data_IF_622545857897
#
_entry.id   IF_622545857897
#
_cell.length_a   1.000
_cell.length_b   1.000
_cell.length_c   1.000
_cell.angle_alpha   90.00
_cell.angle_beta   90.00
_cell.angle_gamma   90.00
#
_symmetry.space_group_name_H-M   'P 1'
#
loop_
_entity.id
_entity.type
_entity.pdbx_description
1 polymer ?
#
# COMPACT_ATOMS: atom_id res chain seq x y z
N UNK A 1 5.36 25.22 19.94
CA UNK A 1 5.09 26.91 19.53
C UNK A 1 4.36 27.10 18.23
N UNK A 2 4.24 26.26 17.92
CA UNK A 2 2.66 27.30 16.80
C UNK A 2 1.73 27.64 17.36
N UNK A 3 0.96 27.26 18.25
CA UNK A 3 -0.01 26.84 18.76
C UNK A 3 0.06 28.19 20.29
N UNK A 4 1.39 28.51 20.46
CA UNK A 4 1.82 29.71 21.16
C UNK A 4 1.30 30.80 20.25
N UNK A 5 2.42 30.60 19.41
CA UNK A 5 2.00 32.29 17.96
C UNK A 5 1.16 32.81 17.96
N UNK A 6 -0.07 31.48 17.22
CA UNK A 6 -1.11 31.20 16.75
C UNK A 6 -2.55 31.97 17.85
N UNK A 7 -2.23 31.64 19.08
CA UNK A 7 -2.96 31.96 20.37
C UNK A 7 -2.51 33.95 20.77
N UNK A 8 -1.91 34.70 19.76
CA UNK A 8 -1.75 35.87 20.09
C UNK A 8 -1.71 36.44 21.34
N UNK A 9 -1.54 35.76 22.57
CA UNK A 9 -1.68 35.85 23.80
C UNK A 9 -2.71 36.19 24.38
N UNK A 10 -4.03 35.58 24.08
CA UNK A 10 -5.47 35.41 24.60
C UNK A 10 -5.06 34.48 25.43
N UNK A 11 -5.02 34.62 27.03
CA UNK A 11 -5.45 33.97 28.12
C UNK A 11 -5.70 32.62 28.19
N UNK A 12 -7.17 32.43 27.52
CA UNK A 12 -7.66 31.29 27.63
C UNK A 12 -7.18 30.38 26.64
N UNK A 13 -6.54 30.57 25.58
CA UNK A 13 -5.99 29.85 24.72
C UNK A 13 -4.61 29.20 25.25
N UNK A 14 -4.11 29.84 25.78
CA UNK A 14 -2.93 29.65 26.45
C UNK A 14 -2.80 28.75 27.90
N UNK A 15 -3.93 29.25 28.88
CA UNK A 15 -4.25 27.82 29.56
C UNK A 15 -4.33 26.58 28.97
N UNK A 16 -5.26 26.85 27.56
CA UNK A 16 -5.55 24.97 27.07
C UNK A 16 -3.97 24.80 27.05
N UNK A 17 -3.27 25.31 26.14
CA UNK A 17 -1.71 25.20 25.77
C UNK A 17 -0.92 24.85 26.88
N UNK A 18 -0.83 25.43 27.89
CA UNK A 18 -0.16 25.01 29.42
C UNK A 18 -1.18 23.92 30.31
N UNK A 19 -2.44 23.30 29.85
CA UNK A 19 -3.27 22.67 30.76
C UNK A 19 -3.50 22.85 32.03
N UNK A 20 -3.47 24.75 32.19
CA UNK A 20 -3.58 25.14 33.59
C UNK A 20 -2.71 26.76 33.27
N UNK A 21 -2.54 27.38 34.68
CA UNK A 21 -2.38 28.82 34.85
C UNK A 21 -0.94 28.55 33.95
N UNK A 22 -0.78 29.87 33.21
CA UNK A 22 0.26 30.03 32.09
C UNK A 22 1.10 31.06 33.57
N UNK A 23 2.04 30.50 33.29
CA UNK A 23 3.69 31.24 34.18
C UNK A 23 3.53 32.95 33.83
N UNK A 24 3.80 33.49 34.92
CA UNK A 24 3.70 34.55 35.25
C UNK A 24 4.63 35.76 34.76
N UNK A 25 5.87 34.90 34.18
CA UNK A 25 7.16 35.18 33.18
C UNK A 25 6.69 34.81 31.60
N UNK A 26 5.32 33.92 31.70
CA UNK A 26 5.50 33.73 30.23
C UNK A 26 5.21 35.03 29.15
N UNK A 27 6.08 35.05 28.04
CA UNK A 27 5.27 36.01 27.17
C UNK A 27 5.84 35.15 25.67
N UNK A 28 4.53 35.17 25.22
CA UNK A 28 4.18 35.03 23.72
C UNK A 28 4.89 35.36 22.63
N UNK A 29 5.63 36.76 22.57
CA UNK A 29 6.49 37.05 21.92
C UNK A 29 8.04 37.06 22.14
N UNK A 30 8.27 36.09 22.94
CA UNK A 30 9.18 35.82 22.86
C UNK A 30 9.43 34.61 21.89
N UNK A 31 8.41 34.43 21.07
CA UNK A 31 8.52 33.27 20.31
C UNK A 31 8.68 33.43 18.97
N UNK A 32 9.06 33.17 17.99
CA UNK A 32 9.03 33.14 16.84
C UNK A 32 8.91 32.18 15.61
N UNK A 33 8.27 31.94 14.53
CA UNK A 33 8.40 31.00 13.57
C UNK A 33 8.86 31.75 12.45
N UNK A 34 9.97 30.88 11.90
CA UNK A 34 10.51 31.30 10.44
C UNK A 34 9.90 30.24 9.58
N UNK A 35 9.08 30.68 8.59
CA UNK A 35 9.31 29.41 7.99
C UNK A 35 9.73 29.77 5.99
N UNK A 36 10.36 29.12 5.78
CA UNK A 36 11.14 29.05 4.50
C UNK A 36 10.91 27.74 3.67
N UNK A 37 9.66 28.31 2.78
CA UNK A 37 9.59 26.86 1.96
C UNK A 37 10.81 27.54 0.43
N UNK A 38 10.63 26.13 0.16
CA UNK A 38 11.69 25.75 -1.23
C UNK A 38 11.51 26.90 -2.24
N UNK A 39 10.60 27.30 -2.26
CA UNK A 39 10.16 28.46 -2.76
C UNK A 39 10.53 29.88 -2.71
N UNK A 40 10.81 29.97 -1.71
CA UNK A 40 11.66 31.01 -1.34
C UNK A 40 13.41 30.89 -0.96
N UNK A 41 13.78 29.74 -1.16
CA UNK A 41 15.09 29.54 -1.28
C UNK A 41 15.66 29.84 -2.75
N UNK A 42 16.72 30.72 -2.80
CA UNK A 42 17.44 30.91 -3.90
C UNK A 42 18.00 30.05 -5.10
N UNK A 43 17.40 30.19 -6.32
CA UNK A 43 17.51 28.97 -7.26
C UNK A 43 19.19 28.79 -6.87
N UNK A 44 19.39 27.10 -7.36
CA UNK A 44 20.68 26.97 -7.56
C UNK A 44 21.38 26.52 -5.73
N UNK A 45 20.39 26.60 -5.30
CA UNK A 45 20.37 26.08 -3.82
C UNK A 45 20.11 24.71 -3.64
N UNK A 46 19.00 24.25 -4.38
CA UNK A 46 18.74 22.68 -4.25
C UNK A 46 18.48 22.50 -6.07
N UNK A 47 18.20 21.29 -6.33
CA UNK A 47 18.19 20.85 -7.16
C UNK A 47 16.75 20.95 -7.76
N UNK A 48 16.42 21.54 -9.10
CA UNK A 48 14.76 21.98 -9.10
C UNK A 48 14.18 20.73 -9.64
N UNK A 49 15.30 19.78 -10.83
CA UNK A 49 15.04 18.78 -11.14
C UNK A 49 14.77 17.52 -9.78
N UNK A 50 15.07 17.46 -8.43
CA UNK A 50 15.52 16.53 -7.16
C UNK A 50 13.93 16.71 -6.62
N UNK A 51 13.31 18.12 -6.63
CA UNK A 51 12.35 18.50 -5.58
C UNK A 51 10.83 18.33 -6.47
N UNK A 52 10.95 18.63 -7.92
CA UNK A 52 10.17 17.91 -8.92
C UNK A 52 10.09 16.52 -9.14
N UNK A 53 10.90 15.86 -8.66
CA UNK A 53 10.62 14.28 -8.73
C UNK A 53 10.19 13.93 -6.98
N UNK A 54 10.77 14.44 -6.36
CA UNK A 54 10.04 14.26 -4.53
C UNK A 54 8.79 14.42 -4.57
N UNK A 55 8.37 15.51 -5.85
CA UNK A 55 7.15 16.30 -5.64
C UNK A 55 5.80 14.98 -6.38
N UNK A 56 6.72 14.65 -7.26
CA UNK A 56 6.00 13.14 -7.82
C UNK A 56 5.94 12.33 -7.20
N UNK A 57 6.66 11.77 -6.78
CA UNK A 57 7.11 10.29 -5.84
C UNK A 57 6.46 10.21 -4.27
N UNK A 58 6.99 11.12 -3.47
CA UNK A 58 6.28 11.42 -2.11
C UNK A 58 4.81 11.95 -2.08
N UNK A 59 4.32 11.35 -0.94
CA UNK A 59 2.87 11.76 -0.77
C UNK A 59 3.20 13.20 0.03
N UNK A 60 1.48 14.05 -0.10
CA UNK A 60 2.01 15.57 0.03
C UNK A 60 2.07 16.00 1.24
N UNK A 61 2.15 15.17 2.41
CA UNK A 61 2.04 15.55 3.38
C UNK A 61 3.47 15.55 3.73
N UNK A 62 4.40 14.42 3.81
CA UNK A 62 6.11 14.59 3.70
C UNK A 62 6.74 15.25 2.89
N UNK A 63 6.12 16.11 1.69
CA UNK A 63 6.01 16.98 0.56
C UNK A 63 6.25 18.65 1.28
N UNK A 64 5.05 18.24 1.97
CA UNK A 64 4.92 19.52 2.76
C UNK A 64 5.64 20.11 4.02
N UNK A 65 5.79 19.42 4.35
CA UNK A 65 7.01 19.16 5.85
C UNK A 65 8.26 19.61 5.50
N UNK A 66 9.07 18.82 4.42
CA UNK A 66 10.56 18.68 3.87
C UNK A 66 10.65 19.93 2.56
N UNK A 67 9.84 20.42 2.22
CA UNK A 67 9.77 21.08 0.76
C UNK A 67 9.62 22.32 1.09
N UNK A 68 8.10 22.44 1.73
CA UNK A 68 7.10 23.76 2.39
C UNK A 68 7.06 24.25 3.25
N UNK A 69 8.05 23.86 4.25
CA UNK A 69 8.10 23.82 5.59
C UNK A 69 6.97 24.39 6.03
N UNK A 70 5.76 23.12 6.06
CA UNK A 70 4.47 22.98 6.59
C UNK A 70 4.30 22.27 7.59
N UNK A 71 4.12 22.14 9.44
CA UNK A 71 3.60 21.37 10.10
C UNK A 71 2.48 20.56 9.45
N UNK A 72 2.37 19.25 9.72
CA UNK A 72 1.58 18.64 9.58
C UNK A 72 0.72 18.47 10.80
N UNK A 73 -0.84 18.38 10.94
CA UNK A 73 -2.08 18.54 12.05
C UNK A 73 -1.82 16.79 12.63
N UNK A 74 -1.68 16.76 13.51
CA UNK A 74 -1.21 15.31 14.07
C UNK A 74 -2.88 14.90 14.21
N UNK A 75 -3.84 15.48 14.27
CA UNK A 75 -5.38 14.54 14.64
C UNK A 75 -5.63 13.90 13.40
N UNK A 76 -5.16 13.28 12.10
CA UNK A 76 -6.06 12.65 11.62
C UNK A 76 -4.81 11.72 11.11
N UNK A 77 -5.35 10.34 11.09
CA UNK A 77 -4.90 9.11 10.85
C UNK A 77 -3.96 9.16 9.70
N UNK A 78 -3.42 8.53 9.28
CA UNK A 78 -2.15 8.49 7.86
C UNK A 78 -2.59 8.10 6.63
N UNK A 79 -4.03 7.37 6.57
CA UNK A 79 -5.14 7.40 5.62
C UNK A 79 -6.37 8.03 5.76
N UNK A 80 -6.37 9.37 5.88
CA UNK A 80 -7.59 10.07 5.84
C UNK A 80 -8.87 9.57 5.21
N UNK A 81 -10.07 9.66 6.18
CA UNK A 81 -11.48 8.98 5.30
C UNK A 81 -11.82 9.92 4.05
N UNK A 82 -11.01 11.14 4.22
CA UNK A 82 -11.90 12.00 3.31
C UNK A 82 -10.87 11.53 1.61
N UNK A 83 -10.17 11.14 1.93
CA UNK A 83 -8.76 10.82 0.98
C UNK A 83 -9.65 9.08 0.01
N UNK A 84 -9.63 8.38 0.85
CA UNK A 84 -10.26 6.81 0.68
C UNK A 84 -11.16 7.39 -0.19
N UNK A 85 -12.20 7.93 0.34
CA UNK A 85 -13.54 8.59 -0.48
C UNK A 85 -13.51 8.89 -1.65
N UNK A 86 -12.39 9.51 -1.72
CA UNK A 86 -12.53 10.71 -3.16
C UNK A 86 -12.01 9.99 -4.26
N UNK A 87 -11.26 8.81 -4.04
CA UNK A 87 -11.00 7.55 -4.97
C UNK A 87 -11.97 5.89 -5.03
N UNK A 88 -13.36 6.43 -4.13
CA UNK A 88 -14.62 5.67 -4.57
C UNK A 88 -15.13 6.27 -5.86
N UNK A 89 -15.31 5.04 -6.84
CA UNK A 89 -16.09 5.38 -8.28
C UNK A 89 -17.64 6.07 -7.26
N UNK A 90 -18.22 6.69 -8.31
CA UNK A 90 -19.32 6.50 -8.37
C UNK A 90 -20.12 7.08 -9.71
N UNK A 91 -22.01 7.29 -9.67
CA UNK A 91 -22.59 7.26 -11.41
C UNK A 91 -22.36 8.54 -11.31
N UNK A 92 -22.65 8.89 -10.09
CA UNK A 92 -23.01 10.84 -10.27
C UNK A 92 -22.28 11.50 -10.02
N UNK A 93 -20.97 10.79 -10.13
CA UNK A 93 -19.29 11.41 -10.22
C UNK A 93 -18.08 10.57 -10.75
N UNK A 94 -17.88 10.39 -11.60
CA UNK A 94 -17.51 9.21 -12.05
C UNK A 94 -16.08 10.07 -12.03
N UNK A 95 -14.64 9.43 -11.60
CA UNK A 95 -13.88 9.43 -11.20
C UNK A 95 -12.77 9.42 -13.09
N UNK A 96 -12.26 10.72 -13.42
CA UNK A 96 -11.92 11.15 -14.67
C UNK A 96 -10.61 10.77 -14.57
N UNK A 97 -9.69 10.08 -15.76
CA UNK A 97 -8.06 9.86 -15.66
C UNK A 97 -8.28 9.85 -17.39
N UNK A 98 -7.23 10.92 -17.45
CA UNK A 98 -7.20 11.18 -18.92
C UNK A 98 -8.74 12.11 -19.44
N UNK A 99 -9.12 10.79 -20.73
CA UNK A 99 -10.00 10.89 -21.00
C UNK A 99 -11.53 10.28 -20.71
N UNK A 100 -11.08 9.40 -20.11
CA UNK A 100 -11.87 8.00 -19.38
C UNK A 100 -13.10 8.36 -18.23
N UNK A 101 -14.00 8.23 -18.11
CA UNK A 101 -14.97 8.24 -17.26
C UNK A 101 -14.69 6.79 -16.42
N UNK A 102 -14.52 7.02 -15.24
CA UNK A 102 -14.26 5.31 -14.44
C UNK A 102 -15.01 5.26 -13.74
N UNK A 103 -15.92 4.09 -14.02
CA UNK A 103 -16.93 3.54 -12.87
C UNK A 103 -16.96 2.07 -12.80
N UNK A 104 -17.01 1.19 -12.08
CA UNK A 104 -16.66 0.07 -11.53
C UNK A 104 -17.12 -0.54 -10.42
N UNK A 105 -17.43 -1.85 -10.36
CA UNK A 105 -18.16 -2.45 -9.01
C UNK A 105 -17.03 -3.67 -8.76
N UNK A 106 -17.45 -3.99 -7.75
CA UNK A 106 -16.71 -5.40 -7.31
C UNK A 106 -16.79 -6.30 -8.24
N UNK A 107 -15.80 -7.64 -8.26
CA UNK A 107 -16.18 -8.49 -9.22
C UNK A 107 -15.54 -9.77 -8.41
N UNK A 108 -16.23 -10.48 -8.72
CA UNK A 108 -15.61 -12.26 -8.23
C UNK A 108 -15.43 -13.13 -9.41
N UNK A 109 -15.75 -12.56 -11.03
CA UNK A 109 -14.90 -12.95 -11.91
C UNK A 109 -14.31 -11.91 -12.55
N UNK A 110 -12.91 -11.71 -12.85
CA UNK A 110 -11.96 -10.80 -13.76
C UNK A 110 -12.39 -11.14 -15.29
N UNK A 111 -11.86 -10.01 -15.90
CA UNK A 111 -12.05 -10.02 -17.50
C UNK A 111 -10.71 -11.24 -17.98
N UNK A 112 -10.62 -11.70 -18.75
CA UNK A 112 -9.51 -12.93 -19.26
C UNK A 112 -8.68 -12.17 -19.76
N UNK A 113 -8.96 -10.29 -20.19
CA UNK A 113 -7.95 -10.27 -20.90
C UNK A 113 -6.69 -8.93 -20.14
N UNK A 114 -7.13 -9.20 -18.97
CA UNK A 114 -6.49 -7.62 -18.26
C UNK A 114 -5.67 -9.09 -17.13
N UNK A 115 -4.87 -7.96 -16.28
CA UNK A 115 -3.64 -8.68 -15.88
C UNK A 115 -4.23 -8.20 -14.15
N UNK A 116 -4.13 -9.33 -13.12
CA UNK A 116 -4.27 -9.21 -12.06
C UNK A 116 -3.34 -9.26 -11.09
N UNK A 117 -3.15 -8.23 -9.87
CA UNK A 117 -2.48 -8.90 -8.83
C UNK A 117 -2.83 -9.53 -7.94
N UNK A 118 -2.24 -10.09 -7.43
CA UNK A 118 -2.66 -10.48 -5.96
C UNK A 118 -2.25 -10.09 -3.98
N UNK A 119 -2.48 -9.37 -3.73
CA UNK A 119 -1.69 -9.03 -2.26
C UNK A 119 -1.82 -10.17 -1.70
N UNK A 120 -1.37 -10.62 -1.05
CA UNK A 120 -1.81 -11.96 0.54
C UNK A 120 -0.90 -11.58 1.59
N UNK A 121 -1.99 -11.49 2.60
CA UNK A 121 -1.39 -11.28 4.40
C UNK A 121 -1.95 -12.82 4.77
N UNK A 122 -0.64 -13.62 5.44
CA UNK A 122 -0.76 -14.97 5.72
C UNK A 122 -1.09 -14.53 7.29
N UNK A 123 -2.05 -15.30 7.90
CA UNK A 123 -2.71 -15.00 9.22
C UNK A 123 -1.93 -16.05 10.00
N UNK A 124 -1.58 -15.60 10.94
CA UNK A 124 -0.69 -16.02 12.25
C UNK A 124 -2.01 -16.75 13.12
N UNK A 125 -1.66 -17.72 13.88
CA UNK A 125 -2.63 -18.20 14.81
C UNK A 125 -4.08 -17.17 15.40
N UNK A 126 -3.76 -16.13 15.49
CA UNK A 126 -5.02 -15.02 15.69
C UNK A 126 -5.39 -14.02 14.51
N UNK A 127 -4.63 -14.03 13.72
CA UNK A 127 -4.78 -13.47 12.85
C UNK A 127 -5.91 -13.65 11.61
N UNK A 128 -6.58 -12.81 10.66
CA UNK A 128 -6.98 -12.96 9.51
C UNK A 128 -6.32 -13.27 8.04
N UNK A 129 -6.49 -14.58 7.44
CA UNK A 129 -6.05 -14.45 6.46
C UNK A 129 -6.33 -13.80 5.24
N UNK A 130 -5.45 -12.77 4.71
CA UNK A 130 -6.53 -11.34 3.72
C UNK A 130 -5.46 -11.72 2.47
N UNK A 131 -7.12 -11.77 1.06
CA UNK A 131 -6.61 -11.84 0.03
C UNK A 131 -6.83 -10.29 -0.77
N UNK A 132 -6.51 -9.44 -1.34
CA UNK A 132 -6.50 -8.16 -1.71
C UNK A 132 -6.19 -8.41 -3.59
N UNK A 133 -7.35 -8.13 -4.71
CA UNK A 133 -7.13 -8.55 -6.00
C UNK A 133 -6.90 -6.63 -6.51
N UNK A 134 -5.95 -6.50 -7.54
CA UNK A 134 -6.16 -5.20 -8.12
C UNK A 134 -6.12 -5.64 -9.70
N UNK A 135 -7.26 -4.94 -10.07
CA UNK A 135 -6.95 -4.91 -11.96
C UNK A 135 -5.92 -4.60 -12.49
N UNK A 136 -5.11 -4.46 -13.56
CA UNK A 136 -4.40 -3.66 -13.57
C UNK A 136 -4.68 -2.37 -14.60
N UNK A 137 -4.70 -1.80 -15.09
CA UNK A 137 -4.55 -0.48 -16.15
C UNK A 137 -3.50 0.23 -16.40
N UNK A 138 -2.98 0.95 -17.69
CA UNK A 138 -1.78 1.29 -17.98
C UNK A 138 -1.80 2.85 -17.08
N UNK A 139 -2.83 3.45 -16.60
CA UNK A 139 -3.28 4.44 -15.67
C UNK A 139 -3.27 4.22 -14.72
N UNK A 140 -4.13 3.22 -13.88
CA UNK A 140 -4.53 3.18 -12.86
C UNK A 140 -4.39 1.70 -12.44
N UNK A 141 -4.79 1.60 -10.94
CA UNK A 141 -5.43 0.04 -10.15
C UNK A 141 -6.50 0.24 -9.80
N UNK A 142 -7.20 -0.67 -10.06
CA UNK A 142 -8.76 -0.90 -9.44
C UNK A 142 -8.73 -1.79 -8.45
N UNK A 143 -9.36 -1.91 -7.51
CA UNK A 143 -9.40 -2.43 -5.84
C UNK A 143 -10.57 -3.41 -6.82
N UNK A 144 -10.38 -4.68 -7.22
CA UNK A 144 -11.65 -5.46 -7.71
C UNK A 144 -12.25 -6.51 -6.75
N UNK A 145 -11.87 -6.69 -5.95
CA UNK A 145 -11.73 -8.19 -5.04
C UNK A 145 -11.29 -8.44 -3.73
N UNK A 146 -11.77 -8.51 -2.80
CA UNK A 146 -10.89 -8.59 -1.30
C UNK A 146 -11.86 -9.57 -0.81
N UNK A 147 -11.34 -10.48 0.10
CA UNK A 147 -11.32 -11.68 0.67
C UNK A 147 -11.12 -11.83 1.84
N UNK A 148 -11.54 -12.48 2.88
CA UNK A 148 -10.80 -12.50 4.61
C UNK A 148 -10.88 -13.84 5.19
N UNK A 149 -10.32 -14.73 5.62
CA UNK A 149 -11.07 -15.66 6.49
C UNK A 149 -9.91 -15.84 7.81
N UNK A 150 -10.28 -16.61 8.76
CA UNK A 150 -9.52 -16.99 9.91
C UNK A 150 -9.56 -18.41 10.23
N UNK A 151 -9.12 -18.79 11.12
CA UNK A 151 -9.47 -20.22 12.02
C UNK A 151 -10.49 -20.99 12.63
N UNK A 152 -11.05 -19.45 13.05
CA UNK A 152 -12.75 -20.08 13.77
C UNK A 152 -13.51 -20.21 12.74
N UNK A 153 -13.50 -19.18 11.82
CA UNK A 153 -14.41 -19.48 10.28
C UNK A 153 -14.01 -20.58 9.66
N UNK A 154 -13.00 -21.57 9.17
CA UNK A 154 -12.61 -22.23 8.83
C UNK A 154 -13.44 -23.18 9.59
N UNK A 155 -13.04 -23.47 11.12
CA UNK A 155 -13.51 -24.71 11.46
C UNK A 155 -15.19 -24.67 11.87
N UNK A 156 -16.03 -23.57 11.63
CA UNK A 156 -17.25 -23.56 11.35
C UNK A 156 -17.54 -23.69 10.09
N UNK A 157 -17.37 -23.61 9.17
CA UNK A 157 -17.17 -24.24 7.71
C UNK A 157 -17.03 -25.48 7.69
N UNK A 158 -15.82 -26.03 8.41
CA UNK A 158 -16.30 -27.64 8.24
C UNK A 158 -16.43 -28.31 9.17
N UNK A 159 -17.40 -27.45 10.19
CA UNK A 159 -18.45 -28.28 10.94
C UNK A 159 -19.68 -28.16 10.21
N UNK A 160 -20.17 -27.31 9.51
CA UNK A 160 -21.38 -27.31 8.39
C UNK A 160 -21.12 -28.00 7.18
N UNK A 161 -19.91 -28.78 6.92
CA UNK A 161 -19.94 -29.57 6.03
C UNK A 161 -19.54 -28.69 4.63
N UNK A 162 -19.21 -27.85 4.96
CA UNK A 162 -18.97 -26.32 3.71
C UNK A 162 -17.61 -27.38 2.93
N UNK A 163 -16.55 -27.47 3.79
CA UNK A 163 -14.74 -27.46 3.43
C UNK A 163 -14.62 -28.49 4.21
N UNK A 164 -14.02 -29.91 2.70
CA UNK A 164 -13.39 -30.73 3.37
C UNK A 164 -11.64 -31.10 3.66
N UNK A 165 -11.14 -29.61 3.35
CA UNK A 165 -9.98 -29.99 3.85
C UNK A 165 -9.72 -29.69 5.47
N UNK A 166 -8.28 -30.29 5.70
CA UNK A 166 -8.07 -30.73 7.56
C UNK A 166 -7.22 -29.62 7.78
N UNK A 167 -6.69 -28.99 6.80
CA UNK A 167 -5.46 -27.89 7.13
C UNK A 167 -5.51 -26.71 6.69
N UNK A 168 -5.74 -25.69 7.85
CA UNK A 168 -6.09 -24.61 7.26
C UNK A 168 -5.01 -23.65 6.17
N UNK A 169 -3.85 -24.15 6.26
CA UNK A 169 -2.95 -23.08 4.57
C UNK A 169 -3.47 -24.37 3.90
N UNK A 170 -3.57 -25.29 3.80
CA UNK A 170 -3.91 -25.73 2.47
C UNK A 170 -5.13 -25.23 2.15
N UNK A 171 -6.05 -24.91 3.17
CA UNK A 171 -7.11 -24.10 2.48
C UNK A 171 -7.15 -22.56 1.74
N UNK A 172 -6.45 -22.23 2.50
CA UNK A 172 -6.14 -21.21 2.03
C UNK A 172 -5.07 -20.53 0.55
N UNK A 173 -4.15 -21.63 0.41
CA UNK A 173 -3.38 -22.33 -0.84
C UNK A 173 -4.62 -22.43 -1.53
N UNK A 174 -5.34 -23.32 -1.77
CA UNK A 174 -6.42 -23.86 -2.00
C UNK A 174 -7.37 -22.45 -2.94
N UNK A 175 -7.67 -21.16 -1.75
CA UNK A 175 -8.21 -20.24 -2.19
C UNK A 175 -7.87 -19.69 -3.19
N UNK A 176 -6.54 -19.14 -3.26
CA UNK A 176 -5.70 -18.67 -4.09
C UNK A 176 -5.72 -19.77 -5.90
N UNK A 177 -5.38 -20.73 -5.80
CA UNK A 177 -5.44 -21.58 -6.75
C UNK A 177 -7.37 -21.07 -7.38
N UNK A 178 -8.56 -21.29 -6.71
CA UNK A 178 -9.36 -21.09 -7.36
C UNK A 178 -9.49 -19.73 -7.89
N UNK A 179 -8.86 -18.20 -7.03
CA UNK A 179 -8.80 -17.16 -7.64
C UNK A 179 -8.74 -16.61 -9.00
N UNK A 180 -7.15 -18.30 -9.18
CA UNK A 180 -6.28 -17.87 -10.54
C UNK A 180 -6.82 -18.31 -11.60
N UNK A 181 -7.97 -19.27 -11.45
CA UNK A 181 -8.95 -19.53 -12.17
C UNK A 181 -10.41 -18.55 -13.06
N UNK A 182 -10.32 -17.05 -11.94
CA UNK A 182 -11.56 -16.65 -12.14
C UNK A 182 -10.60 -15.22 -12.06
N UNK A 183 -9.32 -14.82 -12.39
CA UNK A 183 -8.72 -13.64 -12.50
C UNK A 183 -7.39 -13.95 -13.02
N UNK A 184 -6.65 -13.44 -14.26
CA UNK A 184 -5.76 -13.84 -14.56
C UNK A 184 -4.61 -13.25 -13.89
N UNK A 185 -4.14 -13.91 -13.05
CA UNK A 185 -2.65 -13.88 -12.24
C UNK A 185 -1.55 -13.12 -12.93
N UNK A 186 -1.34 -11.67 -12.83
CA UNK A 186 -0.08 -11.21 -13.28
C UNK A 186 1.21 -11.81 -11.82
N UNK A 187 1.40 -11.32 -10.93
CA UNK A 187 2.00 -11.54 -9.86
C UNK A 187 1.16 -11.71 -8.35
N UNK A 188 1.91 -12.09 -7.53
CA UNK A 188 1.32 -12.86 -6.21
C UNK A 188 2.07 -12.22 -4.88
N UNK A 189 1.88 -11.07 -4.45
CA UNK A 189 3.00 -11.02 -3.20
C UNK A 189 2.23 -11.56 -2.16
N UNK A 190 3.20 -11.97 -1.16
CA UNK A 190 2.38 -12.42 -0.13
C UNK A 190 3.90 -12.02 1.31
N UNK A 191 3.20 -11.83 2.29
CA UNK A 191 4.01 -11.51 2.91
C UNK A 191 5.17 -13.06 3.82
N UNK A 192 6.13 -12.92 3.86
CA UNK A 192 7.03 -14.70 4.25
C UNK A 192 6.86 -14.78 5.41
N UNK A 193 6.57 -13.48 6.67
CA UNK A 193 6.26 -14.06 7.66
C UNK A 193 5.01 -15.18 8.38
N UNK A 194 4.96 -15.57 9.17
CA UNK A 194 3.85 -15.97 10.20
C UNK A 194 3.56 -17.39 9.58
N UNK A 195 2.21 -17.49 8.73
CA UNK A 195 2.13 -18.43 7.88
C UNK A 195 2.01 -18.32 6.47
N UNK A 196 3.08 -17.77 5.79
CA UNK A 196 3.51 -17.24 4.42
C UNK A 196 4.40 -18.31 3.97
N UNK A 197 5.31 -19.17 4.71
CA UNK A 197 6.00 -20.17 4.22
C UNK A 197 4.76 -21.86 3.87
N UNK A 198 4.32 -21.84 4.94
CA UNK A 198 3.50 -22.86 4.86
C UNK A 198 2.48 -22.89 3.96
N UNK A 199 2.05 -21.91 3.39
CA UNK A 199 1.42 -21.34 1.90
C UNK A 199 2.28 -21.45 1.03
N UNK A 200 3.65 -21.06 0.77
CA UNK A 200 4.22 -21.29 -0.26
C UNK A 200 4.65 -22.75 -0.40
N UNK A 201 4.70 -23.30 0.71
CA UNK A 201 4.81 -25.25 0.47
C UNK A 201 3.37 -25.68 0.03
N UNK A 202 2.49 -25.06 0.42
CA UNK A 202 0.98 -25.97 -0.16
C UNK A 202 1.20 -25.10 -1.77
N UNK A 203 1.13 -24.33 -1.80
CA UNK A 203 1.57 -23.77 -3.68
C UNK A 203 2.22 -24.39 -4.66
N UNK A 204 3.43 -24.77 -3.99
CA UNK A 204 4.12 -26.17 -5.15
C UNK A 204 4.06 -28.10 -4.57
N UNK A 205 3.04 -28.62 -3.77
CA UNK A 205 2.96 -29.35 -3.28
C UNK A 205 2.33 -30.10 -4.09
N UNK A 206 2.59 -30.88 -5.36
CA UNK A 206 1.87 -31.54 -6.33
C UNK A 206 1.00 -32.59 -5.99
N UNK A 207 0.56 -32.77 -4.73
CA UNK A 207 -0.27 -33.46 -4.46
C UNK A 207 -1.64 -33.27 -4.16
N UNK A 208 -1.41 -31.48 -3.72
CA UNK A 208 -2.43 -30.75 -3.62
C UNK A 208 -3.03 -30.05 -4.89
N UNK A 209 -2.28 -30.89 -6.13
CA UNK A 209 -3.41 -30.04 -7.86
C UNK A 209 -4.28 -30.69 -8.09
N UNK A 210 -5.34 -29.66 -8.44
CA UNK A 210 -6.23 -30.16 -9.41
C UNK A 210 -6.01 -30.49 -11.08
N UNK A 211 -7.15 -31.23 -11.35
CA UNK A 211 -6.66 -31.17 -13.04
C UNK A 211 -6.50 -29.84 -13.71
N UNK A 212 -5.58 -29.56 -14.41
CA UNK A 212 -5.11 -28.32 -15.27
C UNK A 212 -4.50 -27.42 -14.28
N UNK A 213 -4.04 -27.78 -12.96
CA UNK A 213 -3.42 -26.69 -12.07
C UNK A 213 -1.45 -26.57 -12.27
N UNK A 214 -1.15 -25.49 -12.71
CA UNK A 214 0.71 -25.82 -12.09
C UNK A 214 0.85 -25.43 -10.54
N UNK A 215 2.11 -25.85 -10.60
CA UNK A 215 2.74 -25.59 -9.37
C UNK A 215 2.73 -24.13 -8.92
N UNK A 216 3.40 -23.41 -8.03
CA UNK A 216 3.46 -22.08 -8.05
C UNK A 216 4.73 -21.53 -7.41
N UNK A 217 5.58 -21.12 -7.98
CA UNK A 217 7.22 -20.97 -7.14
C UNK A 217 7.39 -19.50 -7.06
N UNK A 218 8.48 -19.06 -6.59
CA UNK A 218 8.78 -17.48 -6.10
C UNK A 218 9.35 -17.05 -7.23
N UNK A 219 9.03 -16.04 -7.48
CA UNK A 219 9.57 -15.15 -8.58
C UNK A 219 11.25 -15.41 -8.90
N UNK A 220 11.82 -15.98 -10.06
CA UNK A 220 13.09 -15.99 -10.47
C UNK A 220 14.00 -15.05 -10.78
N UNK A 221 15.09 -14.73 -9.81
CA UNK A 221 16.09 -13.71 -10.38
C UNK A 221 16.49 -14.31 -11.56
N UNK A 222 16.82 -12.89 -11.92
CA UNK A 222 17.50 -13.01 -13.51
C UNK A 222 18.88 -13.47 -13.40
N UNK A 223 19.30 -13.56 -12.22
CA UNK A 223 20.72 -14.35 -12.30
C UNK A 223 20.83 -16.29 -12.45
N UNK A 224 19.53 -16.19 -12.06
CA UNK A 224 19.48 -17.46 -11.85
C UNK A 224 18.17 -18.04 -12.72
N UNK A 225 18.50 -17.49 -13.96
CA UNK A 225 17.15 -18.52 -14.55
C UNK A 225 17.44 -19.31 -15.50
N UNK A 226 18.86 -19.62 -15.58
CA UNK A 226 19.33 -20.53 -16.22
C UNK A 226 19.94 -21.92 -15.64
N UNK A 227 20.06 -21.70 -13.94
CA UNK A 227 20.13 -23.11 -13.01
C UNK A 227 18.40 -23.47 -12.45
N UNK A 228 17.80 -22.76 -13.41
CA UNK A 228 15.87 -23.35 -12.27
C UNK A 228 15.36 -24.28 -13.17
N UNK A 229 15.39 -25.63 -12.42
CA UNK A 229 14.52 -26.37 -13.01
C UNK A 229 13.46 -26.84 -12.94
N UNK A 230 13.26 -25.92 -11.79
CA UNK A 230 11.41 -26.13 -11.50
C UNK A 230 10.41 -25.78 -12.22
N UNK A 231 9.65 -26.59 -12.98
CA UNK A 231 8.59 -26.66 -13.88
C UNK A 231 7.13 -25.79 -13.36
N UNK A 232 6.77 -24.92 -12.98
CA UNK A 232 5.37 -24.10 -13.07
C UNK A 232 5.42 -23.01 -13.33
N UNK A 233 4.67 -22.32 -12.22
CA UNK A 233 4.17 -20.26 -12.89
C UNK A 233 5.21 -19.96 -11.77
N UNK A 234 6.23 -18.76 -11.83
CA UNK A 234 7.11 -18.71 -11.46
C UNK A 234 6.17 -17.08 -10.90
N UNK A 235 5.34 -16.77 -10.00
CA UNK A 235 4.73 -15.29 -10.33
C UNK A 235 4.10 -15.02 -8.68
N UNK A 236 5.06 -15.72 -7.53
CA UNK A 236 5.15 -15.40 -6.14
C UNK A 236 6.09 -14.98 -5.69
N UNK A 237 5.67 -13.89 -5.04
CA UNK A 237 6.81 -12.32 -4.60
C UNK A 237 6.87 -12.67 -2.74
N UNK A 238 7.85 -13.08 -2.53
CA UNK A 238 7.87 -12.88 -0.79
C UNK A 238 8.31 -12.02 -0.54
N UNK A 239 7.66 -11.01 0.24
CA UNK A 239 8.19 -9.63 0.85
C UNK A 239 8.31 -9.98 2.45
N UNK A 240 9.12 -8.81 3.13
CA UNK A 240 9.38 -8.61 4.60
C UNK A 240 9.08 -7.65 4.98
N UNK A 241 7.98 -7.16 5.88
CA UNK A 241 7.39 -6.39 6.32
C UNK A 241 8.82 -5.89 7.42
N UNK A 242 9.61 -6.73 7.62
CA UNK A 242 10.56 -6.41 8.94
C UNK A 242 11.60 -5.34 8.07
N UNK A 243 11.69 -5.49 6.98
CA UNK A 243 12.12 -4.76 6.23
C UNK A 243 11.98 -3.00 6.52
N UNK A 244 12.62 -2.02 6.88
CA UNK A 244 11.96 -0.70 7.12
C UNK A 244 11.76 -0.13 5.89
N UNK A 245 12.79 -0.11 5.23
CA UNK A 245 12.73 0.73 4.30
C UNK A 245 11.51 0.66 2.74
N UNK A 246 11.31 -0.79 3.28
CA UNK A 246 10.47 -1.44 1.91
C UNK A 246 8.99 -1.33 2.88
N UNK A 247 8.76 -0.96 3.94
CA UNK A 247 7.22 -0.43 4.65
C UNK A 247 6.77 0.94 4.57
N UNK A 248 8.09 1.39 4.66
CA UNK A 248 8.19 3.17 4.25
C UNK A 248 7.44 3.17 2.87
N UNK A 249 8.41 3.05 1.93
CA UNK A 249 8.28 2.63 0.73
C UNK A 249 7.01 2.72 0.09
N UNK A 250 6.68 1.53 1.01
CA UNK A 250 5.16 0.98 0.15
C UNK A 250 4.14 1.76 0.80
N UNK A 251 3.81 2.19 2.39
CA UNK A 251 3.00 3.40 3.08
C UNK A 251 2.61 4.62 2.13
N UNK A 252 3.98 5.27 1.53
CA UNK A 252 3.96 6.40 1.00
C UNK A 252 3.46 6.42 -0.14
N UNK A 253 3.97 4.79 -1.14
CA UNK A 253 3.41 4.78 -2.26
C UNK A 253 1.99 4.32 -1.91
N UNK A 254 1.24 3.66 -1.65
CA UNK A 254 0.20 3.55 -1.60
C UNK A 254 -0.80 4.55 -1.32
N UNK A 255 -0.30 5.84 0.09
CA UNK A 255 -1.23 7.26 -0.04
C UNK A 255 -1.07 7.60 -1.12
N UNK A 256 0.62 8.29 -1.87
CA UNK A 256 0.44 8.49 -2.70
C UNK A 256 -0.61 8.56 -3.96
N UNK A 257 -0.72 7.00 -4.29
CA UNK A 257 -1.41 6.68 -5.32
C UNK A 257 -2.67 6.52 -4.87
N UNK A 258 -3.32 6.94 -3.63
CA UNK A 258 -4.59 7.60 -3.47
C UNK A 258 -5.01 8.58 -3.78
N UNK A 259 -3.77 9.83 -3.54
CA UNK A 259 -3.44 11.16 -3.36
C UNK A 259 -4.13 11.36 -4.99
N UNK A 260 -2.96 10.62 -6.15
CA UNK A 260 -3.05 10.73 -7.53
C UNK A 260 -4.15 10.36 -8.47
N UNK A 261 -4.87 9.15 -7.41
CA UNK A 261 -6.52 8.92 -8.16
C UNK A 261 -6.18 7.63 -8.85
N UNK A 262 -4.91 7.11 -8.47
CA UNK A 262 -4.49 5.78 -9.39
C UNK A 262 -4.65 4.33 -8.82
N UNK A 263 -5.14 4.57 -7.33
CA UNK A 263 -5.23 3.18 -6.89
C UNK A 263 -7.13 3.53 -6.68
N UNK A 264 -7.75 2.88 -7.19
CA UNK A 264 -9.06 3.38 -7.29
C UNK A 264 -10.36 2.23 -6.33
N UNK A 265 -11.38 2.56 -5.53
CA UNK A 265 -12.48 1.44 -5.01
C UNK A 265 -13.47 1.73 -6.39
N UNK A 266 -14.23 0.01 -6.05
CA UNK A 266 -15.85 0.16 -6.45
C UNK A 266 -16.26 0.99 -5.77
N UNK A 267 -16.99 1.38 -6.99
CA UNK A 267 -18.54 1.94 -6.55
C UNK A 267 -19.06 1.03 -5.58
N UNK A 268 -19.57 1.87 -4.23
CA UNK A 268 -21.14 1.27 -2.95
C UNK A 268 -22.31 1.77 -3.30
N UNK A 269 -23.05 1.20 -3.74
CA UNK A 269 -24.68 1.80 -3.43
C UNK A 269 -25.35 0.31 -3.01
N UNK A 270 -25.60 0.62 -1.63
CA UNK A 270 -27.03 0.03 -0.81
C UNK A 270 -27.83 -0.74 -2.01
N UNK A 271 -28.83 -0.05 -2.94
CA UNK A 271 -29.42 -0.80 -3.51
C UNK A 271 -29.30 -1.47 -4.79
N UNK A 272 -27.27 -1.31 -5.13
CA UNK A 272 -26.99 -1.99 -6.10
C UNK A 272 -26.69 -4.02 -4.96
N UNK A 273 -25.86 -3.35 -3.51
CA UNK A 273 -25.88 -4.63 -3.20
C UNK A 273 -27.41 -5.42 -2.88
N UNK A 274 -28.21 -4.74 -2.65
CA UNK A 274 -29.42 -5.37 -2.34
C UNK A 274 -29.98 -6.14 -3.37
N UNK A 275 -29.97 -5.54 -4.89
CA UNK A 275 -30.18 -6.18 -5.98
C UNK A 275 -29.32 -7.30 -6.01
N UNK A 276 -28.00 -7.28 -5.84
CA UNK A 276 -27.25 -8.55 -5.98
C UNK A 276 -27.41 -9.42 -5.44
N UNK A 277 -27.52 -9.26 -3.75
CA UNK A 277 -27.84 -10.29 -2.76
C UNK A 277 -29.30 -11.39 -3.37
N UNK A 278 -30.50 -10.46 -3.76
CA UNK A 278 -31.71 -10.92 -4.68
C UNK A 278 -31.09 -11.85 -5.50
N UNK A 279 -30.19 -11.19 -6.35
CA UNK A 279 -29.72 -11.97 -7.53
C UNK A 279 -28.87 -13.60 -7.14
N UNK A 280 -27.92 -13.34 -6.01
CA UNK A 280 -27.16 -14.26 -5.90
C UNK A 280 -28.55 -15.65 -5.01
N UNK A 281 -29.38 -14.79 -4.28
CA UNK A 281 -30.21 -15.90 -3.58
C UNK A 281 -31.07 -16.43 -4.39
N UNK A 282 -31.40 -15.97 -5.55
CA UNK A 282 -32.07 -17.11 -6.57
C UNK A 282 -31.63 -17.91 -7.01
N UNK A 283 -30.56 -17.32 -7.25
CA UNK A 283 -29.14 -18.38 -8.07
C UNK A 283 -29.02 -19.69 -7.18
N UNK A 284 -28.75 -19.28 -5.86
CA UNK A 284 -28.58 -20.34 -4.87
C UNK A 284 -30.17 -21.11 -4.77
N UNK A 285 -31.16 -20.63 -4.60
CA UNK A 285 -32.42 -21.46 -4.84
C UNK A 285 -32.40 -22.61 -6.26
N UNK A 286 -32.38 -22.08 -7.45
CA UNK A 286 -31.98 -22.76 -8.67
C UNK A 286 -31.36 -23.51 -9.28
N UNK A 287 -30.35 -23.42 -8.57
CA UNK A 287 -28.85 -24.37 -8.99
C UNK A 287 -28.83 -25.72 -7.88
N UNK A 288 -28.63 -26.26 -8.17
CA UNK A 288 -27.95 -27.49 -7.09
C UNK A 288 -26.62 -27.24 -6.84
N UNK A 289 -26.52 -26.24 -6.50
CA UNK A 289 -24.25 -25.58 -6.69
C UNK A 289 -24.40 -25.72 -4.98
N UNK A 290 -23.11 -26.38 -4.58
CA UNK A 290 -22.83 -25.63 -3.47
C UNK A 290 -22.33 -24.37 -3.25
N UNK A 291 -22.92 -24.28 -1.81
CA UNK A 291 -22.74 -22.75 -1.78
C UNK A 291 -21.68 -21.66 -1.94
N UNK A 292 -21.58 -21.03 -3.05
CA UNK A 292 -20.68 -19.99 -3.70
C UNK A 292 -19.76 -19.51 -2.42
N UNK A 293 -19.12 -19.52 -2.10
CA UNK A 293 -17.84 -19.27 -1.09
C UNK A 293 -17.72 -17.77 -1.22
N UNK A 294 -17.71 -17.08 -2.67
CA UNK A 294 -17.91 -15.55 -2.91
C UNK A 294 -19.00 -14.93 -3.64
N UNK A 295 -19.33 -14.50 -3.00
CA UNK A 295 -20.98 -13.79 -3.36
C UNK A 295 -20.20 -12.32 -3.66
N UNK A 296 -20.70 -11.12 -4.29
CA UNK A 296 -20.36 -10.17 -4.57
C UNK A 296 -20.56 -9.11 -3.66
N UNK A 297 -21.78 -9.25 -2.50
CA UNK A 297 -22.29 -8.77 -1.34
C UNK A 297 -20.94 -8.88 -0.66
N UNK A 298 -20.02 -10.10 -0.14
CA UNK A 298 -19.32 -10.03 0.68
C UNK A 298 -18.18 -9.59 -0.10
N UNK A 299 -17.73 -9.96 -1.14
CA UNK A 299 -16.69 -9.28 -1.56
C UNK A 299 -16.59 -7.59 -1.35
N UNK A 300 -17.67 -7.08 -1.31
CA UNK A 300 -18.06 -5.51 -1.21
C UNK A 300 -18.22 -4.94 0.04
N UNK A 301 -18.76 -5.83 1.40
CA UNK A 301 -18.27 -5.69 2.73
C UNK A 301 -17.06 -5.83 3.07
N UNK A 302 -16.01 -6.79 2.89
CA UNK A 302 -14.78 -7.03 2.76
C UNK A 302 -14.10 -5.91 1.94
N UNK A 303 -14.08 -4.81 0.82
CA UNK A 303 -13.31 -3.95 0.36
C UNK A 303 -14.46 -2.55 1.39
N UNK A 304 -15.31 -2.44 2.29
CA UNK A 304 -15.54 -1.57 2.99
C UNK A 304 -14.85 -1.69 4.23
N UNK A 305 -14.71 -3.03 4.61
CA UNK A 305 -14.01 -2.92 6.05
C UNK A 305 -12.40 -2.93 5.41
N UNK A 306 -11.69 -3.05 4.49
CA UNK A 306 -10.45 -2.62 4.09
C UNK A 306 -10.63 -0.87 4.06
N UNK A 307 -11.07 -0.52 3.42
CA UNK A 307 -11.44 0.89 3.81
C UNK A 307 -11.35 1.83 5.13
N UNK A 308 -12.00 0.82 6.31
CA UNK A 308 -12.02 0.91 7.31
C UNK A 308 -10.96 0.83 8.13
N UNK A 309 -10.23 -0.31 7.63
CA UNK A 309 -9.01 -0.50 8.55
C UNK A 309 -7.65 0.62 8.11
N UNK A 310 -8.03 0.71 6.75
CA UNK A 310 -7.07 1.83 6.38
C UNK A 310 -7.21 3.58 7.33
N UNK A 311 -8.60 3.32 7.37
CA UNK A 311 -8.79 4.84 8.55
C UNK A 311 -7.62 4.11 9.71
N UNK A 312 -7.69 3.40 10.20
CA UNK A 312 -7.06 3.09 11.59
C UNK A 312 -5.79 3.39 11.92
N UNK A 313 -5.36 3.15 10.68
CA UNK A 313 -3.51 3.05 10.21
C UNK A 313 -2.86 4.56 11.08
N UNK A 314 -2.57 4.76 11.66
CA UNK A 314 -1.19 5.77 12.17
C UNK A 314 -0.11 5.63 11.79
N UNK A 315 1.21 6.89 11.47
CA UNK A 315 1.86 6.69 11.35
C UNK A 315 2.72 7.27 12.72
N UNK A 316 3.80 6.28 13.23
CA UNK A 316 4.18 6.88 14.32
C UNK A 316 5.76 6.82 14.39
N UNK A 317 6.62 7.74 14.94
CA UNK A 317 8.22 7.78 15.21
C UNK A 317 8.84 6.56 16.23
N UNK A 318 9.36 6.23 16.36
CA UNK A 318 10.06 4.98 17.15
C UNK A 318 11.66 5.41 17.55
N UNK A 319 12.41 6.12 18.36
CA UNK A 319 13.17 6.77 18.76
C UNK A 319 13.88 5.32 18.77
N UNK A 320 15.08 5.36 17.97
CA UNK A 320 15.93 3.93 18.80
C UNK A 320 17.61 4.26 18.44
N UNK A 321 18.33 3.78 18.97
CA UNK A 321 19.89 3.97 18.65
C UNK A 321 20.36 3.71 17.71
N UNK A 322 19.50 3.34 16.47
CA UNK A 322 20.11 3.42 15.15
C UNK A 322 19.18 4.30 14.41
N UNK A 323 18.40 5.76 14.58
CA UNK A 323 17.73 6.46 14.20
C UNK A 323 16.22 6.67 14.87
N UNK A 324 15.86 7.95 14.12
CA UNK A 324 13.90 7.72 14.15
C UNK A 324 14.04 6.49 12.97
N UNK A 325 12.53 5.54 13.03
CA UNK A 325 12.26 5.32 12.36
C UNK A 325 10.44 5.05 12.21
N UNK A 326 9.79 5.22 11.09
CA UNK A 326 8.35 5.08 11.11
C UNK A 326 7.85 3.95 11.13
N UNK A 327 6.75 3.76 11.64
CA UNK A 327 6.25 2.73 12.35
C UNK A 327 4.74 3.15 11.67
N UNK A 328 4.19 2.38 11.28
CA UNK A 328 2.82 2.38 10.44
C UNK A 328 1.61 1.13 11.52
N UNK A 329 1.15 1.52 12.23
CA UNK A 329 0.36 0.70 13.08
C UNK A 329 -0.76 1.22 13.55
N UNK A 330 -1.89 0.11 13.87
CA UNK A 330 -3.37 0.87 14.75
C UNK A 330 -3.04 0.88 15.81
N UNK A 331 -3.85 1.84 16.32
CA UNK A 331 -3.46 2.52 17.92
C UNK A 331 -3.91 1.41 18.92
N UNK A 332 -3.64 1.28 20.19
CA UNK A 332 -3.48 0.86 21.39
C UNK A 332 -5.21 1.23 21.44
N UNK A 333 -5.77 0.28 21.62
CA UNK A 333 -7.12 0.05 22.29
C UNK A 333 -7.53 -0.97 23.65
N UNK A 334 -8.36 -0.43 24.30
CA UNK A 334 -8.86 -1.28 26.19
C UNK A 334 -9.92 -2.15 25.20
N UNK A 335 -9.52 -3.45 25.22
CA UNK A 335 -10.66 -3.98 25.09
C UNK A 335 -11.29 -4.48 26.54
N UNK A 336 -12.68 -5.45 26.12
CA UNK A 336 -13.12 -5.44 27.02
C UNK A 336 -12.65 -5.78 28.47
N UNK A 337 -11.85 -7.23 28.41
CA UNK A 337 -11.32 -7.71 29.31
C UNK A 337 -10.29 -6.81 30.11
N UNK A 338 -10.04 -5.38 29.84
CA UNK A 338 -9.32 -4.52 30.75
C UNK A 338 -7.97 -4.60 29.80
N UNK A 339 -7.41 -5.58 29.35
CA UNK A 339 -6.52 -5.31 27.91
C UNK A 339 -6.10 -4.77 26.95
N UNK A 340 -4.52 -4.27 27.08
CA UNK A 340 -4.41 -4.01 26.05
C UNK A 340 -4.30 -4.44 24.34
N UNK A 341 -5.17 -3.94 23.39
CA UNK A 341 -5.14 -4.70 22.42
C UNK A 341 -5.02 -3.96 21.12
N UNK A 342 -4.77 -4.41 19.79
CA UNK A 342 -5.09 -3.81 18.93
C UNK A 342 -5.99 -4.00 17.83
N UNK A 343 -6.88 -3.02 17.22
CA UNK A 343 -7.00 -3.47 15.56
C UNK A 343 -6.76 -4.55 14.41
N UNK A 344 -7.21 -5.01 13.62
CA UNK A 344 -6.78 -5.85 13.07
C UNK A 344 -6.65 -4.70 11.78
N UNK A 345 -5.39 -5.06 10.90
CA UNK A 345 -4.95 -4.24 9.48
C UNK A 345 -4.73 -5.54 8.44
N UNK A 346 -5.15 -6.28 8.46
CA UNK A 346 -5.05 -8.07 7.56
C UNK A 346 -5.12 -7.56 6.10
N UNK A 347 -6.60 -6.89 6.14
CA UNK A 347 -6.43 -6.25 3.95
C UNK A 347 -5.85 -5.09 3.99
N UNK A 348 -5.54 -4.19 5.33
CA UNK A 348 -4.70 -2.97 4.85
C UNK A 348 -3.32 -3.82 4.39
N UNK A 349 -3.15 -5.09 5.12
CA UNK A 349 -1.21 -5.33 4.58
C UNK A 349 -1.61 -5.97 3.45
N UNK A 350 -2.43 -6.78 3.03
CA UNK A 350 -2.60 -7.74 1.66
C UNK A 350 -3.02 -6.18 0.71
N UNK A 351 -3.21 -5.10 1.25
CA UNK A 351 -3.49 -4.02 0.03
C UNK A 351 -1.96 -3.53 -0.43
N UNK A 352 -1.22 -3.19 0.79
CA UNK A 352 0.08 -2.96 0.73
C UNK A 352 0.81 -3.27 -0.20
N UNK A 353 0.83 -4.74 -0.20
CA UNK A 353 1.58 -5.53 -0.85
C UNK A 353 1.19 -5.70 -2.15
N UNK A 354 -0.18 -5.66 -2.25
CA UNK A 354 -0.60 -5.96 -4.16
C UNK A 354 -0.28 -4.42 -4.82
N UNK A 355 -0.45 -3.33 -3.70
CA UNK A 355 -0.27 -1.76 -4.40
C UNK A 355 1.47 -2.00 -5.23
N UNK A 356 2.13 -2.30 -3.98
CA UNK A 356 3.43 -2.08 -4.64
C UNK A 356 3.78 -2.71 -5.28
N UNK A 357 3.72 -3.96 -5.55
CA UNK A 357 3.85 -5.09 -6.84
C UNK A 357 3.37 -4.02 -8.13
N UNK A 358 2.37 -3.77 -8.16
CA UNK A 358 1.19 -2.78 -9.66
C UNK A 358 2.18 -1.51 -9.64
N UNK A 359 2.91 -1.32 -8.54
CA UNK A 359 3.60 0.21 -8.90
C UNK A 359 4.92 -0.45 -9.46
N UNK A 360 5.84 -1.45 -8.92
CA UNK A 360 6.64 -2.10 -9.72
C UNK A 360 6.64 -2.31 -11.18
N UNK A 361 5.40 -2.79 -11.34
CA UNK A 361 4.76 -3.69 -12.78
C UNK A 361 5.07 -2.26 -13.83
N UNK A 362 3.95 -1.39 -13.20
CA UNK A 362 3.63 -0.22 -13.99
C UNK A 362 5.40 0.85 -14.04
N UNK A 363 6.19 1.24 -13.28
CA UNK A 363 7.26 1.58 -13.75
C UNK A 363 7.66 0.67 -14.59
N UNK A 364 7.92 -0.73 -14.67
CA UNK A 364 8.82 -1.70 -15.71
C UNK A 364 8.04 -1.41 -16.67
N UNK A 365 6.65 -1.06 -17.57
CA UNK A 365 5.55 -0.95 -18.18
C UNK A 365 6.15 0.79 -18.37
N UNK A 366 6.56 1.52 -18.14
CA UNK A 366 6.72 2.99 -18.76
C UNK A 366 8.37 2.84 -19.47
N UNK A 367 7.78 3.38 -20.21
CA UNK A 367 9.49 3.51 -21.49
C UNK A 367 10.61 4.26 -20.73
N UNK A 368 11.70 3.79 -20.20
CA UNK A 368 12.60 4.49 -19.84
C UNK A 368 12.73 5.64 -20.88
N UNK A 369 12.01 6.96 -20.49
CA UNK A 369 13.06 7.84 -21.20
C UNK A 369 13.62 8.03 -20.59
N UNK A 370 15.21 7.91 -20.88
CA UNK A 370 16.50 8.76 -20.95
C UNK A 370 16.12 10.07 -21.40
N UNK A 371 15.88 10.92 -20.63
CA UNK A 371 16.23 11.90 -20.79
C UNK A 371 18.14 12.11 -21.02
N UNK A 372 18.15 11.89 -22.23
CA UNK A 372 19.47 12.23 -22.67
C UNK A 372 19.50 13.85 -22.57
N UNK A 373 20.28 13.25 -21.09
CA UNK A 373 20.81 15.09 -20.37
C UNK A 373 21.41 15.79 -21.77
N UNK A 374 20.72 16.50 -22.65
CA UNK A 374 20.84 16.62 -23.98
C UNK A 374 21.89 17.28 -24.57
N UNK A 375 22.65 17.45 -25.54
CA UNK A 375 23.16 17.87 -26.65
C UNK A 375 24.61 18.69 -25.58
N UNK A 376 24.24 18.94 -24.75
CA UNK A 376 25.18 19.78 -23.58
C UNK A 376 26.23 18.90 -22.69
N UNK A 377 25.72 17.23 -22.49
CA UNK A 377 26.15 16.37 -21.32
C UNK A 377 27.65 15.86 -22.76
N UNK A 378 27.57 16.37 -23.88
CA UNK A 378 28.58 15.72 -24.81
C UNK A 378 29.51 16.96 -24.74
N UNK A 379 29.12 18.64 -24.24
CA UNK A 379 30.06 19.26 -23.52
C UNK A 379 30.50 19.18 -22.19
N UNK A 380 29.46 18.62 -21.66
CA UNK A 380 30.23 19.05 -19.83
C UNK A 380 30.98 17.62 -19.93
N UNK A 381 30.99 16.76 -20.76
CA UNK A 381 32.44 16.17 -20.99
C UNK A 381 33.66 16.00 -21.56
N UNK A 382 33.27 17.03 -22.66
CA UNK A 382 34.60 17.79 -23.16
C UNK A 382 34.98 19.08 -22.41
N UNK A 383 34.22 19.20 -21.49
CA UNK A 383 34.77 20.24 -20.51
C UNK A 383 35.28 19.68 -19.13
N UNK A 384 36.26 19.02 -18.87
CA UNK A 384 37.14 18.53 -18.36
C UNK A 384 36.76 17.49 -17.29
N UNK A 385 35.59 16.83 -17.33
CA UNK A 385 35.47 15.83 -16.46
C UNK A 385 34.39 16.19 -15.56
N UNK A 386 34.75 17.21 -15.26
CA UNK A 386 33.72 17.62 -13.83
C UNK A 386 32.27 17.02 -14.10
N UNK A 387 31.66 16.17 -13.15
CA UNK A 387 30.38 15.34 -12.82
C UNK A 387 30.31 17.13 -12.39
N UNK A 388 28.98 17.47 -12.22
CA UNK A 388 28.29 18.37 -11.29
C UNK A 388 28.48 18.14 -9.47
N UNK A 389 29.45 18.81 -9.21
CA UNK A 389 30.18 18.68 -7.64
C UNK A 389 28.36 19.19 -7.06
N UNK A 390 27.78 18.69 -6.50
CA UNK A 390 26.72 19.45 -5.41
C UNK A 390 27.87 20.41 -4.54
N UNK A 391 27.10 20.77 -3.56
CA UNK A 391 27.74 21.61 -2.50
C UNK A 391 28.66 20.94 -1.79
N UNK A 392 29.93 21.14 -2.03
CA UNK A 392 30.94 20.76 -0.86
C UNK A 392 30.59 20.09 0.70
N UNK A 393 29.65 20.85 1.20
CA UNK A 393 29.44 19.88 2.64
C UNK A 393 28.69 18.71 2.07
N UNK A 394 27.81 18.50 1.17
CA UNK A 394 27.08 17.12 0.81
C UNK A 394 27.77 16.14 0.05
N UNK A 395 28.82 16.61 -0.65
CA UNK A 395 29.61 15.81 -1.35
C UNK A 395 31.00 15.44 -0.98
N UNK A 396 31.62 15.70 0.05
CA UNK A 396 33.27 15.08 0.44
C UNK A 396 33.60 13.80 0.85
N UNK A 397 32.32 13.30 1.63
CA UNK A 397 32.44 12.21 1.98
C UNK A 397 32.08 11.25 1.31
N UNK A 398 30.99 11.41 0.33
CA UNK A 398 29.85 10.20 -0.86
C UNK A 398 30.85 10.32 -1.89
N UNK A 399 31.87 11.68 -2.50
CA UNK A 399 32.51 11.64 -3.97
C UNK A 399 33.72 10.93 -4.11
N UNK A 400 34.70 10.62 -2.43
CA UNK A 400 35.81 10.20 -2.36
C UNK A 400 35.84 8.63 -2.52
N UNK A 401 34.57 7.97 -2.57
CA UNK A 401 34.03 6.42 -2.68
C UNK A 401 33.84 6.57 -3.99
N UNK A 402 33.03 7.06 -5.14
CA UNK A 402 32.59 6.92 -6.01
C UNK A 402 34.28 7.25 -7.28
N UNK A 403 34.66 7.94 -6.89
CA UNK A 403 35.82 8.18 -7.69
C UNK A 403 37.12 7.08 -7.33
N UNK A 404 36.99 6.31 -6.69
CA UNK A 404 37.96 5.35 -6.59
C UNK A 404 37.55 3.79 -7.59
N UNK A 405 36.35 3.96 -7.87
CA UNK A 405 36.08 3.07 -9.25
C UNK A 405 36.28 3.43 -10.85
N UNK A 406 36.95 4.20 -10.74
CA UNK A 406 36.74 4.84 -11.90
C UNK A 406 38.48 4.86 -12.36
N UNK A 407 39.15 4.33 -11.58
CA UNK A 407 40.42 4.72 -11.90
C UNK A 407 41.33 3.35 -12.12
N UNK A 408 40.46 2.61 -13.00
CA UNK A 408 40.73 1.21 -13.63
C UNK A 408 40.87 1.13 -15.00
#
# INVERSE_FOLDING_TARGET
YKSIIESRGEKYKLEEIFKGEVPDNFNWKDYSILRIPYELIPKGFMDDKQVARAKATIHTGIYNMEYAACFTEDSDGFFRRSLIESCVTKDNSPIIIGNENIVFDAKIVGDPKLKYIYGVDPASEKDNFSIVVLELHPSHSRIVYCWTTNRTNFKERQKAGLISDHDFYAFCARKIRNLMKAFPCERIGMDAQGGGIAIEEALHDPAKLEEGENLIWPVIEEKSKDTDDQVGLHVLELVQFAKADWTAQSNHGLRKDLEDKVLLFPRFDELSLVLALDQENRNIETADLTPLYDTTSECVLEIEELKNELTTIVMSQTSGSSGARDRWDTPDIKMPNGKKGKLRKDRYSALLIANMLARQINRALQPVTYDIIGTDASKSVKNNGQMYKGPTWFTEAANEDIYIGIRK
#
